data_IF_543542429842
#
_entry.id   IF_543542429842
#
_cell.length_a   1.000
_cell.length_b   1.000
_cell.length_c   1.000
_cell.angle_alpha   90.00
_cell.angle_beta   90.00
_cell.angle_gamma   90.00
#
_symmetry.space_group_name_H-M   'P 1'
#
loop_
_entity.id
_entity.type
_entity.pdbx_description
1 polymer ?
#
# COMPACT_ATOMS: atom_id res chain seq x y z
N UNK A 1 15.64 -0.26 -13.42
CA UNK A 1 13.72 -0.03 -13.31
C UNK A 1 13.37 1.03 -13.58
N UNK A 2 12.26 0.78 -14.43
CA UNK A 2 11.44 1.91 -15.53
C UNK A 2 10.97 2.77 -14.48
N UNK A 3 10.44 2.30 -13.36
CA UNK A 3 9.63 3.13 -12.08
C UNK A 3 10.58 3.48 -11.03
N UNK A 4 10.68 4.66 -10.66
CA UNK A 4 11.36 5.27 -9.66
C UNK A 4 10.71 5.57 -8.60
N UNK A 5 10.67 5.06 -7.37
CA UNK A 5 9.46 5.54 -6.18
C UNK A 5 10.50 6.12 -4.96
N UNK A 6 9.49 7.54 -5.15
CA UNK A 6 10.19 8.00 -3.51
C UNK A 6 8.97 7.74 -2.44
N UNK A 7 9.55 7.89 -1.31
CA UNK A 7 8.37 8.03 -0.23
C UNK A 7 8.64 9.59 0.71
N UNK A 8 7.55 9.38 0.95
CA UNK A 8 7.02 11.08 1.45
C UNK A 8 6.35 10.86 2.64
N UNK A 9 6.92 10.79 3.81
CA UNK A 9 6.04 10.79 5.12
C UNK A 9 5.58 11.51 5.56
N UNK A 10 4.45 11.56 5.96
CA UNK A 10 3.99 12.56 6.39
C UNK A 10 2.36 12.22 7.90
N UNK A 11 1.87 12.84 8.32
CA UNK A 11 1.03 13.00 9.32
C UNK A 11 2.26 12.14 10.47
N UNK A 12 1.35 10.89 11.27
CA UNK A 12 2.43 10.01 12.11
C UNK A 12 3.07 9.02 11.66
N UNK A 13 2.28 8.47 10.76
CA UNK A 13 3.08 7.29 10.40
C UNK A 13 2.60 6.74 8.95
N UNK A 14 2.18 7.78 8.34
CA UNK A 14 1.52 7.34 6.93
C UNK A 14 2.76 7.41 5.71
N UNK A 15 2.85 6.83 4.58
CA UNK A 15 3.75 7.52 3.63
C UNK A 15 2.87 7.20 2.12
N UNK A 16 2.99 8.50 2.17
CA UNK A 16 2.73 9.22 0.33
C UNK A 16 3.60 8.09 -0.55
N UNK A 17 3.50 7.56 -1.74
CA UNK A 17 4.01 7.38 -2.52
C UNK A 17 4.75 8.48 -3.85
N UNK A 18 5.57 8.67 -3.92
CA UNK A 18 5.90 9.96 -5.72
C UNK A 18 6.53 8.79 -6.32
N UNK A 19 6.01 8.51 -7.71
CA UNK A 19 6.44 7.80 -9.11
C UNK A 19 6.76 8.37 -9.76
N UNK A 20 7.88 8.16 -10.38
CA UNK A 20 8.03 8.01 -11.83
C UNK A 20 8.05 7.47 -13.34
N UNK A 21 7.71 7.46 -14.05
CA UNK A 21 7.92 6.64 -15.57
C UNK A 21 9.60 7.26 -16.13
N UNK A 22 10.55 6.50 -15.97
CA UNK A 22 11.39 7.02 -16.49
C UNK A 22 11.48 7.49 -17.82
N UNK A 23 11.18 6.95 -18.84
CA UNK A 23 10.93 6.93 -20.53
C UNK A 23 10.60 8.32 -20.50
N UNK A 24 8.69 8.72 -20.25
CA UNK A 24 7.75 9.55 -20.27
C UNK A 24 8.28 10.68 -19.76
N UNK A 25 8.43 10.17 -18.29
CA UNK A 25 8.53 11.30 -17.49
C UNK A 25 7.73 11.81 -16.65
N UNK A 26 6.40 10.87 -16.85
CA UNK A 26 4.97 10.74 -16.15
C UNK A 26 5.14 10.35 -14.56
N UNK A 27 4.38 11.10 -14.08
CA UNK A 27 4.47 11.55 -12.41
C UNK A 27 3.26 11.15 -12.23
N UNK A 28 3.02 9.98 -10.83
CA UNK A 28 2.06 9.62 -10.44
C UNK A 28 2.30 9.33 -8.43
N UNK A 29 1.20 10.54 -7.85
CA UNK A 29 1.24 10.52 -6.65
C UNK A 29 -0.18 9.38 -6.10
N UNK A 30 0.15 8.42 -5.37
CA UNK A 30 -0.03 7.21 -4.63
C UNK A 30 -0.55 7.63 -3.24
N UNK A 31 -2.00 7.77 -3.32
CA UNK A 31 -2.70 8.01 -1.65
C UNK A 31 -2.09 9.24 -0.80
N UNK A 32 -2.58 10.68 -1.49
CA UNK A 32 -1.88 11.84 -1.18
C UNK A 32 -2.33 12.12 0.05
N UNK A 33 -2.30 11.90 1.53
CA UNK A 33 -3.39 12.43 2.58
C UNK A 33 -3.20 13.83 2.61
N UNK A 34 -2.32 15.01 2.11
CA UNK A 34 -1.41 15.89 2.37
C UNK A 34 -1.03 16.16 1.13
N UNK A 35 -1.07 17.33 0.60
CA UNK A 35 -0.92 18.37 -0.54
C UNK A 35 0.23 18.78 -0.45
N UNK A 36 0.73 19.80 0.93
CA UNK A 36 2.04 20.06 0.93
C UNK A 36 2.88 19.64 0.45
N UNK A 37 3.39 18.96 1.46
CA UNK A 37 4.66 17.96 1.42
C UNK A 37 4.81 17.42 -0.17
N UNK A 38 4.51 16.62 -0.62
CA UNK A 38 3.95 16.04 -2.14
C UNK A 38 4.41 17.18 -3.22
N UNK A 39 3.78 18.00 -2.99
CA UNK A 39 4.17 19.56 -3.90
C UNK A 39 5.18 20.23 -3.49
N UNK A 40 5.78 19.77 -2.57
CA UNK A 40 7.15 20.60 -2.21
C UNK A 40 8.26 19.46 -2.67
N UNK A 41 7.90 18.23 -2.38
CA UNK A 41 9.10 17.38 -2.52
C UNK A 41 9.27 16.95 -4.21
N UNK A 42 7.85 17.50 -5.25
CA UNK A 42 7.96 17.19 -6.43
C UNK A 42 8.73 18.16 -7.18
N UNK A 43 8.78 19.67 -7.02
CA UNK A 43 9.40 20.46 -6.96
C UNK A 43 10.33 20.62 -6.93
N UNK A 44 11.53 19.92 -5.70
CA UNK A 44 12.73 19.46 -5.37
C UNK A 44 13.34 18.71 -5.90
N UNK A 45 12.56 18.06 -7.08
CA UNK A 45 13.06 16.56 -7.56
C UNK A 45 12.60 16.94 -9.28
N UNK A 46 11.75 18.41 -9.33
CA UNK A 46 11.99 19.23 -10.77
C UNK A 46 10.85 18.01 -11.50
N UNK A 47 9.61 17.34 -10.76
CA UNK A 47 8.75 16.38 -11.37
C UNK A 47 7.53 17.05 -11.44
N UNK A 48 6.87 16.85 -13.20
CA UNK A 48 5.69 17.24 -12.82
C UNK A 48 4.34 15.76 -12.83
N UNK A 49 3.70 16.31 -11.46
CA UNK A 49 2.38 15.90 -11.30
C UNK A 49 1.84 15.18 -12.51
N UNK A 50 1.26 14.39 -12.89
CA UNK A 50 0.76 14.11 -13.78
C UNK A 50 -1.10 13.07 -13.67
N UNK A 51 -0.65 12.29 -12.80
CA UNK A 51 -1.67 11.70 -12.11
C UNK A 51 -1.53 11.51 -10.60
N UNK A 52 -3.16 11.15 -10.03
CA UNK A 52 -3.49 10.83 -8.68
C UNK A 52 -3.90 9.40 -8.54
N UNK A 53 -3.30 8.29 -7.65
CA UNK A 53 -4.01 7.09 -7.44
C UNK A 53 -4.53 6.71 -6.18
N UNK A 54 -5.52 6.82 -5.93
CA UNK A 54 -6.35 6.63 -4.68
C UNK A 54 -6.11 4.66 -4.43
N UNK A 55 -6.21 3.68 -3.78
CA UNK A 55 -6.68 3.15 -3.44
C UNK A 55 -8.16 2.46 -2.73
N UNK A 56 -8.19 3.65 -1.33
CA UNK A 56 -9.40 3.51 -0.89
C UNK A 56 -9.84 4.97 -0.78
N UNK A 57 -10.71 5.32 0.03
CA UNK A 57 -11.94 6.42 0.31
C UNK A 57 -11.11 7.55 1.67
N UNK A 58 -10.54 6.42 2.59
CA UNK A 58 -10.32 7.30 3.56
C UNK A 58 -9.35 8.36 3.75
N UNK A 59 -9.66 9.25 4.40
CA UNK A 59 -8.80 10.72 4.26
C UNK A 59 -7.69 11.05 4.42
N UNK A 60 -6.71 9.85 4.93
CA UNK A 60 -5.61 10.09 4.99
C UNK A 60 -5.31 9.58 4.03
N UNK A 61 -5.44 8.87 2.80
CA UNK A 61 -5.18 8.53 1.42
C UNK A 61 -5.67 9.49 0.69
N UNK A 62 -6.71 10.31 0.45
CA UNK A 62 -7.36 11.06 -0.44
C UNK A 62 -7.69 12.47 -0.02
N UNK A 63 -7.21 13.32 1.32
CA UNK A 63 -7.06 14.42 1.67
C UNK A 63 -6.27 15.62 0.69
N UNK A 64 -5.42 14.89 0.09
CA UNK A 64 -4.48 15.93 -1.00
C UNK A 64 -4.88 15.95 -1.97
N UNK A 65 -5.82 15.04 -2.63
CA UNK A 65 -6.67 15.19 -4.03
C UNK A 65 -6.87 16.41 -4.77
N UNK A 66 -7.77 17.50 -3.78
CA UNK A 66 -8.17 18.96 -4.69
C UNK A 66 -7.09 19.75 -4.30
N UNK A 67 -6.68 19.67 -3.72
CA UNK A 67 -5.37 20.55 -4.02
C UNK A 67 -3.95 20.30 -4.37
N UNK A 68 -3.67 19.04 -4.80
CA UNK A 68 -2.78 18.89 -5.36
C UNK A 68 -3.64 19.03 -7.43
N UNK A 69 -4.61 18.43 -7.51
CA UNK A 69 -5.30 18.75 -8.57
C UNK A 69 -5.52 20.49 -9.07
N UNK A 70 -6.03 21.05 -8.17
CA UNK A 70 -5.92 22.62 -8.68
C UNK A 70 -4.16 22.72 -8.45
N UNK A 71 -3.25 22.45 -8.23
CA UNK A 71 -2.18 22.91 -8.43
C UNK A 71 -1.44 22.33 -9.85
N UNK A 72 -1.66 21.33 -10.11
CA UNK A 72 -1.18 20.67 -11.40
C UNK A 72 -2.20 20.22 -12.54
N UNK A 73 -3.04 19.89 -12.18
CA UNK A 73 -4.08 19.71 -13.35
C UNK A 73 -4.23 18.31 -13.80
N UNK A 74 -3.58 18.09 -12.90
CA UNK A 74 -3.54 16.49 -12.65
C UNK A 74 -4.56 15.41 -12.64
N UNK A 75 -4.60 14.13 -13.27
CA UNK A 75 -5.84 13.30 -13.25
C UNK A 75 -6.29 12.32 -12.27
N UNK A 76 -6.85 12.09 -11.36
CA UNK A 76 -7.13 11.56 -10.58
C UNK A 76 -7.89 10.20 -10.75
N UNK A 77 -7.18 9.02 -10.53
CA UNK A 77 -7.57 7.76 -10.78
C UNK A 77 -8.13 7.14 -9.39
N UNK A 78 -9.17 6.32 -9.64
CA UNK A 78 -9.67 5.45 -7.95
C UNK A 78 -10.49 4.07 -8.18
N UNK A 79 -10.90 3.71 -7.27
CA UNK A 79 -12.34 2.72 -7.07
C UNK A 79 -13.39 3.01 -7.27
N UNK A 80 -13.74 2.62 -8.52
CA UNK A 80 -15.43 2.84 -9.25
C UNK A 80 -16.10 2.56 -7.70
N UNK A 81 -15.75 1.66 -6.65
CA UNK A 81 -16.82 0.80 -6.23
C UNK A 81 -16.72 2.08 -4.66
N UNK A 82 -16.22 3.41 -4.82
CA UNK A 82 -16.02 4.00 -3.93
C UNK A 82 -16.11 5.69 -4.64
N UNK A 83 -16.49 5.58 -5.82
CA UNK A 83 -16.51 6.83 -6.25
C UNK A 83 -17.19 8.48 -5.85
N UNK A 84 -18.38 7.85 -4.93
CA UNK A 84 -19.17 8.39 -3.86
C UNK A 84 -18.40 9.01 -2.91
N UNK A 85 -17.51 8.16 -2.62
CA UNK A 85 -17.03 8.90 -1.20
C UNK A 85 -15.78 9.22 -1.52
N UNK A 86 -15.14 9.48 -3.06
CA UNK A 86 -13.81 10.10 -3.24
C UNK A 86 -14.49 10.90 -4.46
N UNK A 87 -15.20 11.85 -4.47
CA UNK A 87 -15.72 12.98 -5.18
C UNK A 87 -14.93 13.93 -6.38
N UNK A 88 -13.32 13.41 -5.95
CA UNK A 88 -12.18 14.22 -6.69
C UNK A 88 -12.09 13.45 -7.77
N UNK A 89 -12.65 11.85 -7.88
CA UNK A 89 -12.08 10.84 -9.00
C UNK A 89 -12.15 11.54 -10.64
N UNK A 90 -11.46 11.10 -11.81
CA UNK A 90 -11.98 11.76 -12.78
C UNK A 90 -12.32 10.44 -13.44
N UNK A 91 -11.61 9.20 -12.93
CA UNK A 91 -11.68 7.67 -14.06
C UNK A 91 -11.32 7.19 -12.80
N UNK A 92 -12.37 6.04 -13.15
CA UNK A 92 -12.96 4.89 -12.34
C UNK A 92 -13.05 4.08 -12.61
N UNK A 93 -12.04 2.84 -12.18
CA UNK A 93 -11.48 1.32 -11.85
C UNK A 93 -11.40 0.57 -11.14
N UNK A 94 -11.42 -0.78 -11.54
CA UNK A 94 -12.33 -2.16 -10.88
C UNK A 94 -10.89 -2.99 -11.20
N UNK A 95 -10.84 -4.01 -10.58
CA UNK A 95 -10.16 -5.35 -10.64
C UNK A 95 -10.41 -5.89 -11.99
N UNK A 96 -9.39 -6.17 -12.60
CA UNK A 96 -9.29 -6.74 -13.85
C UNK A 96 -8.48 -5.42 -15.27
N UNK A 97 -8.93 -4.46 -14.36
CA UNK A 97 -8.75 -3.20 -14.93
C UNK A 97 -7.00 -3.05 -15.22
N UNK A 98 -6.65 -1.97 -16.24
CA UNK A 98 -5.26 -1.50 -16.43
C UNK A 98 -5.19 0.09 -16.52
N UNK A 99 -4.00 0.73 -15.81
CA UNK A 99 -4.10 1.72 -15.46
C UNK A 99 -3.03 2.45 -16.63
N UNK A 100 -2.78 3.36 -17.45
CA UNK A 100 -1.58 3.64 -17.71
C UNK A 100 -0.38 4.25 -17.42
N UNK A 101 0.73 4.44 -17.20
CA UNK A 101 1.39 5.14 -16.77
C UNK A 101 2.96 5.42 -17.64
N UNK A 102 2.97 6.18 -18.33
CA UNK A 102 4.00 6.50 -19.53
C UNK A 102 3.76 5.35 -20.10
N UNK A 103 5.58 4.86 -20.43
CA UNK A 103 5.44 3.00 -21.16
C UNK A 103 4.62 2.37 -20.45
N UNK A 104 4.38 2.05 -19.06
CA UNK A 104 4.50 0.87 -18.90
C UNK A 104 2.57 1.07 -17.98
N UNK A 105 2.36 -0.43 -17.52
CA UNK A 105 0.93 -0.06 -17.01
C UNK A 105 0.41 -1.15 -15.68
N UNK A 106 -0.33 -0.47 -14.57
CA UNK A 106 -0.50 -1.09 -13.65
C UNK A 106 -1.80 -2.03 -13.89
N UNK A 107 -1.82 -3.28 -13.25
CA UNK A 107 -3.09 -3.82 -13.46
C UNK A 107 -4.08 -3.89 -11.64
N UNK A 108 -4.96 -3.36 -12.13
CA UNK A 108 -5.90 -2.82 -10.99
C UNK A 108 -6.39 -4.47 -10.33
N UNK A 109 -6.17 -4.81 -8.95
CA UNK A 109 -6.36 -5.94 -8.58
C UNK A 109 -7.51 -5.26 -7.33
N UNK A 110 -8.68 -6.01 -7.29
CA UNK A 110 -10.13 -5.85 -6.26
C UNK A 110 -9.55 -6.41 -4.92
N UNK A 111 -9.14 -5.84 -3.56
CA UNK A 111 -8.78 -6.04 -2.54
C UNK A 111 -9.70 -5.52 -1.54
N UNK A 112 -10.96 -6.11 -1.13
CA UNK A 112 -11.91 -5.71 -0.55
C UNK A 112 -11.41 -6.52 0.59
N UNK A 113 -11.90 -5.73 2.09
CA UNK A 113 -12.10 -5.62 3.19
C UNK A 113 -11.86 -4.67 4.35
N UNK A 114 -10.46 -3.78 3.92
CA UNK A 114 -10.30 -2.86 5.05
C UNK A 114 -11.36 -1.42 4.45
N UNK A 115 -11.69 -1.47 3.39
CA UNK A 115 -12.87 -1.00 2.65
C UNK A 115 -13.66 -1.47 1.61
N UNK A 116 -14.73 -1.40 1.49
CA UNK A 116 -15.48 -2.45 0.61
C UNK A 116 -14.94 -2.44 -0.91
N UNK A 117 -14.64 -1.41 -1.11
CA UNK A 117 -14.08 -1.22 -2.41
C UNK A 117 -12.70 -1.16 -2.77
N UNK A 118 -11.73 -1.18 -1.63
CA UNK A 118 -10.08 -1.39 -2.14
C UNK A 118 -9.61 -1.82 -3.08
N UNK A 119 -8.82 -1.02 -3.79
CA UNK A 119 -7.77 -1.56 -4.79
C UNK A 119 -6.13 -1.49 -4.72
N UNK A 120 -5.85 -2.84 -5.11
CA UNK A 120 -4.38 -2.64 -5.62
C UNK A 120 -3.91 -2.19 -7.07
N UNK A 121 -2.53 -1.37 -7.30
CA UNK A 121 -1.94 -1.23 -8.26
C UNK A 121 -0.89 -2.35 -8.61
N UNK A 122 -0.51 -2.67 -9.58
CA UNK A 122 0.16 -4.19 -9.19
C UNK A 122 0.85 -4.13 -11.12
N UNK A 123 2.63 -3.53 -11.02
CA UNK A 123 3.30 -3.58 -12.31
C UNK A 123 4.26 -4.57 -12.42
N UNK A 124 3.59 -5.82 -13.22
CA UNK A 124 4.56 -7.31 -13.02
C UNK A 124 5.89 -7.01 -13.30
N UNK A 125 6.07 -6.44 -15.07
CA UNK A 125 7.27 -6.17 -15.29
C UNK A 125 8.22 -5.05 -14.37
N UNK A 126 7.82 -4.53 -13.52
CA UNK A 126 8.75 -3.76 -12.72
C UNK A 126 8.62 -4.21 -11.52
N UNK A 127 8.36 -5.37 -11.02
CA UNK A 127 7.65 -5.97 -9.61
C UNK A 127 7.53 -5.45 -8.92
N UNK A 128 6.61 -4.39 -8.84
CA UNK A 128 6.40 -3.54 -7.47
C UNK A 128 4.32 -3.61 -7.51
N UNK A 129 3.92 -3.38 -6.60
CA UNK A 129 2.85 -3.18 -5.91
C UNK A 129 2.73 -2.05 -4.60
N UNK A 130 1.48 -1.00 -5.25
CA UNK A 130 1.05 -0.18 -4.42
C UNK A 130 -0.17 -0.88 -3.63
N UNK A 131 -0.52 -1.19 -2.75
CA UNK A 131 -1.47 -1.92 -1.76
C UNK A 131 -2.39 -1.41 -0.55
N UNK A 132 -1.99 0.03 -0.72
CA UNK A 132 -2.86 1.14 0.49
C UNK A 132 -2.52 0.02 1.93
N UNK A 133 -3.68 0.01 2.31
CA UNK A 133 -4.19 -0.38 3.18
C UNK A 133 -4.24 -2.08 3.45
N UNK A 134 -4.25 -2.59 2.49
CA UNK A 134 -4.69 -4.41 2.46
C UNK A 134 -3.31 -4.90 3.27
N UNK A 135 -2.26 -4.91 2.65
CA UNK A 135 -1.29 -5.61 3.14
C UNK A 135 -0.34 -4.85 3.67
N UNK A 136 -0.04 -4.82 4.99
CA UNK A 136 1.74 -4.17 5.37
C UNK A 136 2.71 -5.02 5.84
N UNK A 137 3.42 -4.59 6.32
CA UNK A 137 5.04 -5.32 6.28
C UNK A 137 4.56 -5.97 8.00
N UNK A 138 4.57 -7.45 8.39
CA UNK A 138 4.08 -8.15 8.78
C UNK A 138 2.71 -7.74 9.29
N UNK A 139 1.61 -7.30 8.62
CA UNK A 139 0.34 -6.94 8.81
C UNK A 139 -0.72 -6.72 7.93
N UNK A 140 -1.80 -6.36 7.79
CA UNK A 140 -2.62 -6.50 7.27
C UNK A 140 -3.63 -5.38 7.77
N UNK A 141 -4.59 -4.73 7.04
CA UNK A 141 -5.32 -3.76 7.19
C UNK A 141 -6.61 -4.21 8.24
N UNK A 142 -6.93 -3.22 8.98
CA UNK A 142 -8.73 -3.13 9.85
C UNK A 142 -9.71 -3.72 9.04
N UNK A 143 -10.56 -4.51 9.70
CA UNK A 143 -11.61 -4.68 8.42
C UNK A 143 -12.91 -4.10 8.82
N UNK A 144 -13.12 -3.01 8.33
CA UNK A 144 -13.82 -2.20 8.90
C UNK A 144 -15.19 -2.11 8.02
N UNK A 145 -14.75 -2.64 6.92
CA UNK A 145 -16.23 -2.97 6.24
C UNK A 145 -16.21 -3.95 4.91
N UNK A 146 -15.53 -4.86 5.64
CA UNK A 146 -15.23 -6.47 4.90
C UNK A 146 -14.95 -7.60 5.79
N UNK A 147 -14.72 -8.78 5.15
CA UNK A 147 -14.64 -10.19 6.16
C UNK A 147 -13.48 -10.17 5.85
N UNK A 148 -12.66 -11.40 7.20
CA UNK A 148 -11.80 -12.17 7.37
C UNK A 148 -11.48 -13.29 6.39
N UNK A 149 -12.51 -13.67 5.29
CA UNK A 149 -12.57 -14.50 3.97
C UNK A 149 -12.21 -13.58 3.45
N UNK A 150 -12.36 -12.29 2.46
CA UNK A 150 -12.00 -11.65 1.90
C UNK A 150 -10.90 -11.18 2.48
N UNK A 151 -10.20 -10.59 3.48
CA UNK A 151 -9.11 -10.25 3.51
C UNK A 151 -8.05 -11.80 2.85
N UNK A 152 -8.66 -12.90 3.57
CA UNK A 152 -7.93 -14.23 3.69
C UNK A 152 -7.69 -14.02 1.74
N UNK A 153 -9.06 -14.21 0.86
CA UNK A 153 -8.46 -13.87 -0.17
C UNK A 153 -7.56 -12.76 -0.96
N UNK A 154 -7.64 -12.08 -0.30
CA UNK A 154 -6.65 -10.87 -0.97
C UNK A 154 -5.05 -11.04 -0.53
N UNK A 155 -4.83 -11.89 0.73
CA UNK A 155 -3.43 -12.33 0.77
C UNK A 155 -2.89 -13.22 -0.11
N UNK A 156 -4.19 -14.11 -0.54
CA UNK A 156 -3.67 -15.24 -1.95
C UNK A 156 -3.75 -14.55 -3.25
N UNK A 157 -4.08 -13.47 -3.19
CA UNK A 157 -4.08 -12.87 -4.70
C UNK A 157 -2.61 -12.01 -4.91
N UNK A 158 -2.58 -11.38 -3.64
CA UNK A 158 -1.14 -10.48 -3.10
C UNK A 158 0.00 -12.06 -3.31
N UNK A 159 -0.09 -12.75 -2.50
CA UNK A 159 1.10 -14.14 -2.51
C UNK A 159 1.37 -14.35 -4.13
N UNK A 160 0.52 -14.79 -5.01
CA UNK A 160 0.68 -15.02 -6.32
C UNK A 160 1.35 -14.08 -7.11
N UNK A 161 1.41 -12.45 -6.34
CA UNK A 161 2.31 -11.57 -7.66
C UNK A 161 3.69 -11.77 -7.37
N UNK A 162 4.69 -13.10 -6.58
CA UNK A 162 5.52 -13.85 -6.64
C UNK A 162 6.73 -13.06 -5.73
N UNK A 163 7.66 -13.65 -5.21
CA UNK A 163 8.49 -13.28 -4.05
C UNK A 163 9.38 -11.94 -4.30
N UNK A 164 9.60 -11.87 -5.39
CA UNK A 164 10.45 -10.49 -5.99
C UNK A 164 9.61 -9.15 -6.01
N UNK A 165 8.10 -9.12 -5.73
CA UNK A 165 7.36 -8.06 -6.41
C UNK A 165 7.58 -6.70 -4.18
N UNK A 166 8.03 -5.93 -5.23
CA UNK A 166 8.15 -5.06 -3.72
C UNK A 166 7.24 -4.29 -3.53
N UNK A 167 6.92 -4.51 -2.32
CA UNK A 167 4.70 -4.01 -1.89
C UNK A 167 4.97 -2.62 -1.22
N UNK A 168 4.91 -1.78 -1.78
CA UNK A 168 4.43 -0.10 -1.34
C UNK A 168 3.01 0.00 -0.31
N UNK A 169 3.36 -0.21 0.90
CA UNK A 169 2.12 0.58 2.20
C UNK A 169 1.95 1.60 2.15
N UNK A 170 0.67 1.97 2.81
CA UNK A 170 0.82 3.29 3.21
C UNK A 170 1.06 3.53 4.95
N UNK A 171 1.47 2.59 5.23
CA UNK A 171 1.90 2.59 7.13
C UNK A 171 3.01 2.06 7.43
N UNK A 172 3.83 3.06 8.40
CA UNK A 172 4.49 2.59 8.90
C UNK A 172 4.52 1.39 10.72
N UNK A 173 3.87 0.78 10.03
CA UNK A 173 3.52 -0.58 11.20
C UNK A 173 3.85 -1.52 11.70
N UNK A 174 5.03 -1.43 11.09
CA UNK A 174 5.91 -2.80 10.86
C UNK A 174 6.46 -3.13 11.99
N UNK A 175 6.91 -2.41 13.10
CA UNK A 175 7.70 -2.54 14.49
C UNK A 175 6.32 -3.02 15.60
N UNK A 176 4.84 -2.66 15.52
CA UNK A 176 3.33 -2.72 16.02
C UNK A 176 3.38 -4.52 15.49
N UNK A 177 3.15 -4.56 14.40
CA UNK A 177 2.62 -5.61 13.84
C UNK A 177 3.82 -6.99 13.91
N UNK A 178 5.13 -6.55 14.23
CA UNK A 178 5.97 -7.94 13.94
C UNK A 178 6.23 -7.85 15.78
N UNK A 179 5.99 -6.97 16.98
CA UNK A 179 5.65 -7.52 18.37
C UNK A 179 4.51 -8.43 18.23
N UNK A 180 3.82 -8.12 17.52
CA UNK A 180 2.18 -8.98 17.36
C UNK A 180 2.99 -10.57 16.96
N UNK A 181 3.09 -9.97 15.50
CA UNK A 181 3.56 -11.39 14.71
C UNK A 181 4.36 -12.37 15.80
N UNK A 182 5.25 -12.25 16.56
CA UNK A 182 6.01 -12.78 17.38
C UNK A 182 5.33 -13.87 18.75
N UNK A 183 4.02 -12.97 19.06
CA UNK A 183 3.16 -13.66 19.89
C UNK A 183 2.42 -14.69 19.41
N UNK A 184 1.82 -14.71 18.05
CA UNK A 184 1.41 -15.65 17.01
C UNK A 184 2.41 -17.00 16.68
N UNK A 185 3.72 -15.99 16.60
CA UNK A 185 4.24 -17.48 15.65
C UNK A 185 5.89 -17.11 16.15
N UNK A 186 5.84 -17.38 17.85
CA UNK A 186 7.08 -17.25 17.98
C UNK A 186 8.74 -18.18 18.00
N UNK A 187 8.34 -19.44 17.47
CA UNK A 187 9.06 -20.19 16.86
C UNK A 187 9.80 -20.23 15.57
N UNK A 188 8.87 -18.76 15.05
CA UNK A 188 9.64 -18.51 13.55
C UNK A 188 11.11 -17.61 13.75
N UNK A 189 12.09 -18.55 13.61
CA UNK A 189 13.45 -18.11 13.45
C UNK A 189 13.11 -17.02 12.42
N UNK A 190 12.61 -16.53 11.03
CA UNK A 190 12.53 -15.66 9.92
C UNK A 190 12.03 -14.61 10.62
N UNK A 191 10.92 -14.37 11.56
CA UNK A 191 10.38 -13.42 12.03
C UNK A 191 11.36 -12.82 13.09
N UNK A 192 11.88 -13.54 13.82
CA UNK A 192 12.12 -12.96 15.34
C UNK A 192 13.76 -12.64 14.58
N UNK A 193 14.55 -12.85 13.42
CA UNK A 193 15.45 -12.26 12.41
C UNK A 193 15.33 -11.04 12.26
N UNK A 194 14.25 -10.98 11.35
CA UNK A 194 13.50 -9.26 10.65
C UNK A 194 13.02 -8.41 11.85
N UNK A 195 12.23 -9.03 12.86
CA UNK A 195 12.54 -8.20 14.10
C UNK A 195 13.20 -7.17 14.81
N UNK A 196 14.60 -8.20 14.79
CA UNK A 196 15.81 -7.63 15.25
C UNK A 196 16.35 -6.31 14.41
N UNK A 197 16.16 -6.85 13.02
CA UNK A 197 16.54 -5.64 12.41
C UNK A 197 15.58 -4.48 11.83
N UNK A 198 14.64 -4.70 12.16
CA UNK A 198 13.32 -3.69 12.19
C UNK A 198 13.45 -2.87 13.58
N UNK A 199 14.07 -3.29 14.70
CA UNK A 199 14.22 -2.91 15.96
C UNK A 199 15.06 -2.32 15.78
N UNK A 200 16.52 -2.18 14.98
CA UNK A 200 17.69 -1.72 14.92
C UNK A 200 17.11 0.15 13.86
N UNK A 201 16.55 -0.52 12.74
CA UNK A 201 16.52 0.20 11.89
C UNK A 201 15.55 1.50 12.76
N UNK A 202 14.52 1.44 13.43
CA UNK A 202 13.24 2.07 13.83
C UNK A 202 14.22 2.73 15.10
N UNK A 203 15.31 2.22 15.59
CA UNK A 203 16.25 2.61 16.69
C UNK A 203 16.78 4.15 15.59
N UNK A 204 17.44 4.14 14.41
CA UNK A 204 18.10 4.73 13.91
C UNK A 204 17.40 5.79 13.08
N UNK A 205 15.96 5.85 12.89
CA UNK A 205 15.29 6.37 12.75
C UNK A 205 14.57 5.90 11.24
N UNK A 206 14.89 5.05 10.85
CA UNK A 206 15.11 4.97 9.59
C UNK A 206 13.47 4.07 9.07
N UNK A 207 12.98 4.33 7.87
CA UNK A 207 12.00 3.70 7.94
C UNK A 207 11.92 1.96 7.47
N UNK A 208 10.82 0.82 7.22
CA UNK A 208 11.12 -0.63 7.11
C UNK A 208 10.36 -0.73 6.14
N UNK A 209 9.43 0.17 5.44
CA UNK A 209 8.66 0.05 3.91
C UNK A 209 9.39 0.57 2.78
N UNK A 210 9.59 0.30 1.84
CA UNK A 210 8.53 -0.78 1.37
C UNK A 210 9.07 -2.50 1.98
N UNK A 211 8.37 -3.67 1.85
CA UNK A 211 8.88 -4.91 1.74
C UNK A 211 8.59 -5.83 0.44
N UNK A 212 8.73 -6.91 0.69
CA UNK A 212 8.38 -8.15 -0.46
C UNK A 212 7.64 -8.69 -0.19
N UNK A 213 6.45 -10.04 -1.21
CA UNK A 213 6.01 -10.61 -0.74
C UNK A 213 6.82 -11.53 -0.06
N UNK A 214 8.40 -12.16 -0.44
CA UNK A 214 8.59 -13.48 -0.46
C UNK A 214 9.05 -12.84 1.49
N UNK A 215 9.25 -11.72 1.94
CA UNK A 215 9.08 -10.99 3.24
C UNK A 215 8.30 -11.56 3.79
N UNK A 216 7.14 -11.23 3.09
CA UNK A 216 5.52 -11.14 3.84
C UNK A 216 5.16 -12.80 4.00
N UNK A 217 5.41 -13.76 2.94
CA UNK A 217 5.62 -14.97 3.13
C UNK A 217 6.12 -15.73 3.97
N UNK A 218 7.47 -15.44 4.94
CA UNK A 218 8.21 -15.82 5.65
C UNK A 218 7.63 -15.03 6.74
N UNK A 219 7.55 -14.62 7.16
CA UNK A 219 7.03 -13.47 8.12
C UNK A 219 5.59 -13.13 8.71
N UNK A 220 5.01 -12.57 7.69
CA UNK A 220 3.76 -12.05 8.30
C UNK A 220 2.33 -13.35 8.63
N UNK A 221 2.06 -13.46 9.63
CA UNK A 221 1.10 -14.08 10.21
C UNK A 221 -0.40 -14.20 9.18
N UNK A 222 -0.62 -12.90 8.80
CA UNK A 222 -1.55 -12.93 8.49
C UNK A 222 -1.63 -13.73 6.62
N UNK A 223 -0.61 -13.21 6.20
CA UNK A 223 -0.45 -14.10 4.88
C UNK A 223 -0.29 -15.40 5.14
N UNK A 224 0.62 -15.94 6.17
CA UNK A 224 0.73 -17.52 6.51
C UNK A 224 -0.60 -18.20 7.08
N UNK A 225 -1.56 -17.21 7.49
CA UNK A 225 -2.83 -17.88 8.25
C UNK A 225 -3.36 -19.06 6.72
N UNK A 226 -3.73 -20.48 7.37
CA UNK A 226 -4.01 -21.55 6.62
C UNK A 226 -5.26 -21.30 6.09
N UNK A 227 -6.34 -20.40 6.84
CA UNK A 227 -7.67 -20.35 6.70
C UNK A 227 -8.41 -19.18 6.66
N UNK A 228 -9.60 -18.56 6.53
CA UNK A 228 -10.12 -17.37 6.67
C UNK A 228 -10.31 -17.01 8.38
N UNK A 229 -10.80 -18.56 8.93
CA UNK A 229 -10.67 -18.93 10.15
C UNK A 229 -9.43 -18.29 11.30
N UNK A 230 -8.64 -18.60 10.68
CA UNK A 230 -7.19 -18.52 11.45
C UNK A 230 -6.63 -17.32 10.99
N UNK A 231 -7.30 -16.80 10.10
CA UNK A 231 -6.62 -15.30 9.87
C UNK A 231 -7.78 -14.23 10.93
N UNK A 232 -8.94 -14.20 11.08
CA UNK A 232 -10.20 -14.04 11.82
C UNK A 232 -9.44 -14.28 13.06
N UNK A 233 -9.17 -14.91 13.69
CA UNK A 233 -8.50 -15.20 15.27
C UNK A 233 -7.44 -14.35 15.38
N UNK A 234 -6.39 -14.35 14.34
CA UNK A 234 -5.06 -13.37 14.53
C UNK A 234 -6.04 -12.21 14.40
N UNK A 235 -6.20 -11.81 13.41
CA UNK A 235 -7.18 -10.49 13.34
C UNK A 235 -7.67 -9.60 14.55
N UNK A 236 -8.57 -10.57 15.23
CA UNK A 236 -9.23 -10.32 16.49
C UNK A 236 -8.29 -9.54 17.37
N UNK A 237 -7.33 -11.12 17.60
CA UNK A 237 -6.69 -10.65 18.97
C UNK A 237 -5.46 -9.26 18.42
N UNK A 238 -4.92 -9.29 17.86
CA UNK A 238 -4.35 -7.92 17.26
C UNK A 238 -4.94 -6.59 17.48
N UNK A 239 -6.70 -6.98 17.11
CA UNK A 239 -6.97 -5.84 17.46
C UNK A 239 -7.47 -5.36 19.01
N UNK A 240 -7.19 -6.01 19.61
CA UNK A 240 -7.57 -6.26 21.38
C UNK A 240 -5.99 -5.97 21.77
N UNK A 241 -4.71 -6.33 20.97
CA UNK A 241 -3.29 -6.04 21.73
C UNK A 241 -3.20 -4.92 21.85
#
# INVERSE_FOLDING_TARGET
>A
MSIEVVRIPVLSDNYIWLARENTSGEVVVVDPAVAAPVLAKADELGWQITQIWNTHWHPDHTGGNAEIKAATGCIITGPAAEFARIPTLDVHVMGGDRVKFGESSAAVIDVPAHTAGHIAFHFADEQLAFVGDTLFAMGCGRLFEGTAAQMYDNMRKLEALGDDTVIYCAHEYTQSNGRFALTVEPDNAALAARMANVDAMRAAGEPTVPTTIGLERATNPFMRARSADELAQRRLAKDAA
#
